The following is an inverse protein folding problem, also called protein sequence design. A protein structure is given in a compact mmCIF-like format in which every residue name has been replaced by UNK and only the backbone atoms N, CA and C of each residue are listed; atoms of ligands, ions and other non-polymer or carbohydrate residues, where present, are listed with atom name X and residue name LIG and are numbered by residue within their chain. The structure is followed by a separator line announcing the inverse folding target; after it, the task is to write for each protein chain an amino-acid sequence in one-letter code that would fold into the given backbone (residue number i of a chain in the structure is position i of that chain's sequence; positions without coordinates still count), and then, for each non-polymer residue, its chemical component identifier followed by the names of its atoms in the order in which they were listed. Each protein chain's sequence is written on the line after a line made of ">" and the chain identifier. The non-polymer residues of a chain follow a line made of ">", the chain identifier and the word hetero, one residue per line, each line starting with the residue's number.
data_IF_945527322880
#
_entry.id   IF_945527322880
#
_cell.length_a   1.000
_cell.length_b   1.000
_cell.length_c   1.000
_cell.angle_alpha   90.00
_cell.angle_beta   90.00
_cell.angle_gamma   90.00
#
_symmetry.space_group_name_H-M   'P 1'
#
loop_
_entity.id
_entity.type
_entity.pdbx_description
1 polymer ?
#
# COMPACT_ATOMS: atom_id res chain seq x y z
N UNK A 1 0.66 -9.11 26.52
CA UNK A 1 0.18 -10.75 26.38
C UNK A 1 0.73 -10.50 24.61
N UNK A 2 1.17 -11.98 24.33
CA UNK A 2 1.76 -11.92 23.39
C UNK A 2 0.94 -12.79 22.30
N UNK A 3 0.17 -12.24 20.87
CA UNK A 3 -0.89 -12.76 19.91
C UNK A 3 -0.80 -13.75 18.99
N UNK A 4 -0.81 -14.93 19.32
CA UNK A 4 -0.38 -15.91 18.05
C UNK A 4 -1.20 -16.00 16.48
N UNK A 5 -0.32 -15.34 15.79
CA UNK A 5 -0.47 -15.18 14.21
C UNK A 5 -1.81 -16.46 13.91
N UNK A 6 -2.63 -16.23 13.32
CA UNK A 6 -3.58 -16.82 12.75
C UNK A 6 -2.29 -17.71 10.99
N UNK A 7 -2.48 -19.28 11.24
CA UNK A 7 -1.61 -19.47 9.79
C UNK A 7 -2.90 -19.28 8.63
N UNK A 8 -1.79 -18.33 7.84
CA UNK A 8 -2.92 -18.14 6.32
C UNK A 8 -1.97 -18.42 5.48
N UNK A 9 -2.88 -18.59 4.13
CA UNK A 9 -1.97 -18.67 2.99
C UNK A 9 -0.81 -17.56 2.62
N UNK A 10 0.13 -17.83 2.02
CA UNK A 10 1.17 -16.82 1.40
C UNK A 10 0.46 -16.23 0.05
N UNK A 11 0.85 -14.90 -0.21
CA UNK A 11 0.24 -14.50 -1.36
C UNK A 11 1.55 -13.09 -1.70
N UNK A 12 1.53 -12.82 -2.58
CA UNK A 12 2.78 -12.47 -3.19
C UNK A 12 1.85 -10.73 -3.56
N UNK A 13 2.91 -9.48 -3.30
CA UNK A 13 2.30 -8.21 -3.49
C UNK A 13 3.39 -7.51 -3.95
N UNK A 14 3.65 -7.55 -5.28
CA UNK A 14 4.99 -6.58 -5.96
C UNK A 14 5.65 -7.79 -5.37
N UNK A 15 6.81 -7.18 -5.00
CA UNK A 15 8.10 -8.10 -3.94
C UNK A 15 7.81 -8.56 -3.24
N UNK A 16 6.46 -8.44 -2.39
CA UNK A 16 6.88 -9.00 -0.89
C UNK A 16 5.85 -9.90 -0.87
N UNK A 17 5.71 -10.86 0.21
CA UNK A 17 5.27 -12.07 1.02
C UNK A 17 4.05 -11.47 1.91
N UNK A 18 3.19 -11.73 1.99
CA UNK A 18 1.97 -11.78 2.67
C UNK A 18 1.50 -12.66 3.62
N UNK A 19 1.21 -13.34 4.54
CA UNK A 19 0.21 -14.29 5.37
C UNK A 19 1.67 -15.26 5.89
N UNK A 20 1.34 -16.71 6.24
CA UNK A 20 2.12 -17.88 6.67
C UNK A 20 2.96 -16.80 7.84
N UNK A 21 4.37 -17.11 7.57
CA UNK A 21 5.03 -16.79 8.94
C UNK A 21 5.93 -15.64 8.92
N UNK A 22 5.73 -14.71 7.50
CA UNK A 22 5.86 -13.67 7.05
C UNK A 22 5.67 -12.19 8.23
N UNK A 23 6.74 -11.39 8.17
CA UNK A 23 6.18 -10.42 8.77
C UNK A 23 4.93 -9.50 8.40
N UNK A 24 4.16 -9.00 9.54
CA UNK A 24 3.59 -8.13 9.38
C UNK A 24 3.92 -6.84 8.07
N UNK A 25 3.00 -6.74 6.85
CA UNK A 25 3.71 -6.02 6.62
C UNK A 25 2.72 -4.51 6.76
N UNK A 26 3.65 -3.42 6.63
CA UNK A 26 2.63 -1.73 6.97
C UNK A 26 2.35 -1.50 5.43
N UNK A 27 1.05 -1.20 6.01
CA UNK A 27 0.51 -0.46 4.59
C UNK A 27 -0.50 0.72 4.88
N UNK A 28 -0.71 1.69 3.89
CA UNK A 28 -1.15 3.10 4.00
C UNK A 28 -2.17 3.29 2.81
N UNK A 29 -2.59 4.49 2.92
CA UNK A 29 -3.27 4.88 1.70
C UNK A 29 -3.08 6.18 1.06
N UNK A 30 -3.27 6.52 0.19
CA UNK A 30 -3.20 8.29 -0.24
C UNK A 30 -4.36 9.26 -0.17
N UNK A 31 -4.20 10.43 0.64
CA UNK A 31 -5.72 10.81 0.51
C UNK A 31 -5.96 11.99 -0.05
N UNK A 32 -5.17 12.05 -1.24
CA UNK A 32 -5.35 12.80 -2.12
C UNK A 32 -6.41 12.43 -3.75
N UNK A 33 -6.59 13.53 -4.35
CA UNK A 33 -7.19 13.30 -5.47
C UNK A 33 -6.31 12.40 -6.64
N UNK A 34 -6.39 10.92 -6.89
CA UNK A 34 -5.20 10.80 -7.43
C UNK A 34 -4.65 11.53 -9.08
N UNK A 35 -6.05 11.98 -9.53
CA UNK A 35 -5.83 12.50 -10.79
C UNK A 35 -4.77 14.07 -11.31
N UNK A 36 -4.37 14.32 -10.14
CA UNK A 36 -3.26 14.83 -9.84
C UNK A 36 -1.79 13.74 -9.38
N UNK A 37 -1.39 13.58 -10.58
CA UNK A 37 -0.30 12.83 -10.38
C UNK A 37 1.42 12.87 -9.54
N UNK A 38 1.38 14.56 -9.80
CA UNK A 38 2.75 15.07 -8.79
C UNK A 38 2.28 14.85 -7.87
N UNK A 39 1.37 15.21 -6.79
CA UNK A 39 1.15 14.95 -5.40
C UNK A 39 0.84 13.66 -5.02
N UNK A 40 0.34 12.82 -5.58
CA UNK A 40 0.27 11.10 -5.72
C UNK A 40 1.68 11.02 -5.48
N UNK A 41 2.90 11.16 -6.12
CA UNK A 41 4.04 10.52 -6.13
C UNK A 41 4.52 11.34 -4.97
N UNK A 42 4.25 12.54 -4.71
CA UNK A 42 4.66 13.21 -3.10
C UNK A 42 4.46 12.72 -2.59
N UNK A 43 3.47 12.61 -2.00
CA UNK A 43 2.30 11.89 -1.12
C UNK A 43 3.17 10.09 -0.77
N UNK A 44 3.46 9.80 -2.30
CA UNK A 44 3.58 8.02 -1.90
C UNK A 44 5.22 8.21 -1.04
N UNK A 45 6.21 9.60 -2.20
CA UNK A 45 7.61 9.16 -1.15
C UNK A 45 7.27 9.76 0.24
N UNK A 46 6.53 10.22 0.86
CA UNK A 46 6.44 10.51 2.18
C UNK A 46 5.97 9.24 3.06
N UNK A 47 5.49 8.60 2.50
CA UNK A 47 4.45 7.08 2.91
C UNK A 47 5.90 6.54 3.24
N UNK A 48 6.82 6.14 1.66
CA UNK A 48 8.41 5.44 2.01
C UNK A 48 8.72 6.02 2.82
N UNK A 49 9.27 7.18 2.82
CA UNK A 49 10.03 7.59 4.12
C UNK A 49 9.54 7.28 5.55
N UNK A 50 8.33 7.13 5.68
CA UNK A 50 7.81 6.56 6.96
C UNK A 50 7.90 5.03 7.07
N UNK A 51 8.43 4.93 6.36
CA UNK A 51 8.29 3.29 6.33
C UNK A 51 7.33 2.24 5.86
N UNK A 52 6.56 3.12 5.21
CA UNK A 52 5.24 2.39 4.35
C UNK A 52 5.77 1.06 3.12
N UNK A 53 5.25 -0.31 3.61
CA UNK A 53 5.91 -1.01 2.43
C UNK A 53 4.45 -1.31 1.56
N UNK A 54 3.44 -1.13 1.20
CA UNK A 54 2.38 -1.10 0.71
C UNK A 54 1.35 0.25 0.30
N UNK A 55 1.72 0.73 -0.47
CA UNK A 55 0.82 2.32 -0.39
C UNK A 55 -0.82 2.06 -1.65
N UNK A 56 -1.91 2.20 -1.40
CA UNK A 56 -3.18 2.06 -1.83
C UNK A 56 -3.50 3.75 -2.37
N UNK A 57 -3.88 3.74 -3.35
CA UNK A 57 -4.55 4.77 -3.98
C UNK A 57 -5.94 4.42 -4.67
N UNK A 58 -7.04 5.78 -4.99
CA UNK A 58 -7.99 5.27 -5.30
C UNK A 58 -8.37 5.81 -6.34
N UNK A 59 -8.64 4.77 -7.30
CA UNK A 59 -9.27 4.86 -8.48
C UNK A 59 -10.90 5.22 -8.95
N UNK A 60 -11.12 6.37 -8.62
CA UNK A 60 -13.22 6.63 -8.49
C UNK A 60 -13.67 6.79 -9.59
N UNK A 61 -12.88 7.44 -10.52
CA UNK A 61 -13.13 7.53 -12.03
C UNK A 61 -12.32 7.02 -12.97
N UNK A 62 -12.62 7.27 -14.38
CA UNK A 62 -12.00 6.80 -15.69
C UNK A 62 -10.63 7.94 -15.61
N UNK A 63 -11.12 8.90 -15.48
CA UNK A 63 -9.69 9.84 -15.48
C UNK A 63 -8.38 9.74 -14.96
N UNK A 64 -8.78 8.99 -13.11
CA UNK A 64 -8.10 8.66 -12.52
C UNK A 64 -7.00 7.72 -13.14
N UNK A 65 -8.08 6.68 -13.56
CA UNK A 65 -7.22 5.51 -13.90
C UNK A 65 -5.83 5.70 -14.65
N UNK A 66 -6.71 6.98 -15.87
CA UNK A 66 -5.16 7.70 -16.53
C UNK A 66 -3.95 7.71 -16.36
N UNK A 67 -4.18 8.47 -14.98
CA UNK A 67 -3.42 9.52 -14.03
C UNK A 67 -2.48 8.51 -13.38
N UNK A 68 -2.33 6.98 -12.93
CA UNK A 68 -2.33 6.12 -11.77
C UNK A 68 -1.07 5.26 -13.08
#
# INVERSE_FOLDING_TARGET
>A
MRIKRKRTKEVGVGKLILGGNNPVRVQSMCDIRTRNAEETIKQISQLEEAGCEIVRIAIPDMESEKKT
#
